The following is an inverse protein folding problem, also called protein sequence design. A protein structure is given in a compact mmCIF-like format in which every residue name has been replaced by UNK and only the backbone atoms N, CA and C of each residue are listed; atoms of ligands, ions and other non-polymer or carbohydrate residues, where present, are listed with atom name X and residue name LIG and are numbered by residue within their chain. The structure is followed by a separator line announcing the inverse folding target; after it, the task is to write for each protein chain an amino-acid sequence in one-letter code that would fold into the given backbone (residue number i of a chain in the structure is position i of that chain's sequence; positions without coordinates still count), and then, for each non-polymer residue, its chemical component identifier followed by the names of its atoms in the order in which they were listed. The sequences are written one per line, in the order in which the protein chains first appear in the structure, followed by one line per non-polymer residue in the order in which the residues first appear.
data_IF_701412347390
#
_entry.id   IF_701412347390
#
_cell.length_a   1.000
_cell.length_b   1.000
_cell.length_c   1.000
_cell.angle_alpha   90.00
_cell.angle_beta   90.00
_cell.angle_gamma   90.00
#
_symmetry.space_group_name_H-M   'P 1'
#
loop_
_entity.id
_entity.type
_entity.pdbx_description
1 polymer ?
#
# COMPACT_ATOMS: atom_id res chain seq x y z
N UNK A 1 -0.42 -0.86 -17.77
CA UNK A 1 -0.17 -1.64 -16.22
C UNK A 1 -1.68 -0.83 -15.15
N UNK A 2 -1.48 0.41 -16.06
CA UNK A 2 -2.64 1.67 -15.18
C UNK A 2 -3.98 1.59 -16.09
N UNK A 3 -4.73 1.32 -16.61
CA UNK A 3 -5.69 1.38 -17.49
C UNK A 3 -6.96 0.72 -17.32
N UNK A 4 -7.18 0.01 -15.92
CA UNK A 4 -8.38 -0.57 -14.98
C UNK A 4 -9.07 0.40 -14.15
N UNK A 5 -10.73 0.88 -15.31
CA UNK A 5 -11.06 1.50 -14.36
C UNK A 5 -11.59 1.36 -12.83
N UNK A 6 -11.16 -0.14 -12.33
CA UNK A 6 -11.56 -0.33 -10.80
C UNK A 6 -10.78 0.42 -10.23
N UNK A 7 -9.32 0.75 -10.63
CA UNK A 7 -8.10 1.23 -9.66
C UNK A 7 -8.07 2.77 -9.55
N UNK A 8 -9.17 3.27 -10.41
CA UNK A 8 -9.31 4.79 -10.14
C UNK A 8 -10.36 5.30 -9.25
N UNK A 9 -10.69 4.36 -8.69
CA UNK A 9 -11.89 4.49 -7.85
C UNK A 9 -10.98 4.28 -6.41
N UNK A 10 -10.28 3.11 -6.25
CA UNK A 10 -9.48 3.39 -4.97
C UNK A 10 -8.93 4.45 -4.58
N UNK A 11 -8.47 4.99 -5.54
CA UNK A 11 -7.39 6.33 -5.46
C UNK A 11 -8.04 7.62 -4.73
N UNK A 12 -9.29 7.88 -5.21
CA UNK A 12 -10.17 8.75 -4.73
C UNK A 12 -10.80 8.64 -3.57
N UNK A 13 -11.34 7.80 -3.11
CA UNK A 13 -12.05 7.09 -1.99
C UNK A 13 -11.11 6.38 -0.88
N UNK A 14 -9.53 6.61 -1.12
CA UNK A 14 -8.90 6.39 0.03
C UNK A 14 -9.01 6.71 1.51
N UNK A 15 -9.33 5.73 2.58
CA UNK A 15 -9.76 6.09 3.75
C UNK A 15 -8.44 6.98 4.93
N UNK A 16 -7.44 6.97 4.23
CA UNK A 16 -6.67 7.55 4.71
C UNK A 16 -5.59 8.21 4.26
N UNK A 17 -5.10 9.29 4.74
CA UNK A 17 -4.06 10.44 3.84
C UNK A 17 -2.23 9.17 4.25
N UNK A 18 -2.16 9.11 2.58
CA UNK A 18 -0.85 8.40 2.70
C UNK A 18 0.89 9.14 3.28
N UNK A 19 0.34 10.46 3.49
CA UNK A 19 1.77 10.98 4.49
C UNK A 19 1.62 10.65 5.63
N UNK A 20 0.81 9.78 6.44
CA UNK A 20 1.49 9.11 7.27
C UNK A 20 1.26 7.77 7.30
N UNK A 21 1.92 7.20 6.09
CA UNK A 21 1.82 5.62 6.14
C UNK A 21 2.74 4.76 7.06
N UNK A 22 2.62 4.65 8.11
CA UNK A 22 3.92 3.51 8.86
C UNK A 22 4.32 2.61 8.36
N UNK A 23 5.73 2.50 7.93
CA UNK A 23 6.35 1.17 7.42
C UNK A 23 6.98 0.34 8.99
N UNK A 24 6.76 -1.01 8.63
CA UNK A 24 7.02 -2.00 9.34
C UNK A 24 7.64 -3.29 8.94
N UNK A 25 8.13 -4.36 9.07
CA UNK A 25 8.33 -5.32 8.81
C UNK A 25 8.73 -6.30 10.27
N UNK A 26 9.01 -7.63 9.72
CA UNK A 26 9.69 -8.26 10.44
C UNK A 26 11.06 -8.71 10.34
N UNK A 27 12.14 -8.84 10.88
CA UNK A 27 13.60 -9.73 11.06
C UNK A 27 12.89 -10.77 11.01
N UNK A 28 13.75 -11.95 9.73
CA UNK A 28 14.26 -13.45 10.18
C UNK A 28 15.00 -14.08 10.98
N UNK A 29 14.58 -14.51 11.68
CA UNK A 29 15.55 -14.79 12.39
C UNK A 29 15.86 -16.37 12.02
N UNK A 30 16.13 -16.65 10.69
CA UNK A 30 16.49 -17.61 9.91
C UNK A 30 17.33 -17.21 8.85
N UNK A 31 18.72 -17.24 8.77
CA UNK A 31 19.78 -17.01 8.24
C UNK A 31 19.69 -18.05 6.74
N UNK A 32 19.25 -18.40 5.99
CA UNK A 32 19.68 -19.07 4.63
C UNK A 32 21.03 -19.67 4.10
#
# INVERSE_FOLDING_TARGET
MMSDPRMKEFGESMPFDGKRMIYGGFESIIDE
#
